data_IF_880669733440
#
_entry.id   IF_880669733440
#
_cell.length_a   1.000
_cell.length_b   1.000
_cell.length_c   1.000
_cell.angle_alpha   90.00
_cell.angle_beta   90.00
_cell.angle_gamma   90.00
#
_symmetry.space_group_name_H-M   'P 1'
#
loop_
_entity.id
_entity.type
_entity.pdbx_description
1 polymer ?
#
# COMPACT_ATOMS: atom_id res chain seq x y z
N UNK A 1 -22.19 6.97 -3.94
CA UNK A 1 -22.18 5.40 -4.99
C UNK A 1 -22.45 4.07 -3.81
N UNK A 2 -23.40 3.77 -4.73
CA UNK A 2 -24.34 2.11 -3.79
C UNK A 2 -22.84 1.01 -4.22
N UNK A 3 -23.45 0.01 -3.32
CA UNK A 3 -22.03 -1.02 -3.48
C UNK A 3 -22.52 -1.95 -5.05
N UNK A 4 -23.79 -1.60 -5.71
CA UNK A 4 -23.65 -1.64 -6.61
C UNK A 4 -23.05 -1.36 -8.54
N UNK A 5 -23.48 -0.22 -8.00
CA UNK A 5 -23.03 0.97 -8.89
C UNK A 5 -21.51 0.67 -9.20
N UNK A 6 -20.60 0.25 -7.78
CA UNK A 6 -19.53 0.05 -7.90
C UNK A 6 -19.15 -0.92 -8.65
N UNK A 7 -19.94 -2.25 -8.53
CA UNK A 7 -19.58 -3.62 -9.03
C UNK A 7 -19.64 -3.37 -10.22
N UNK A 8 -20.71 -2.71 -11.03
CA UNK A 8 -20.85 -2.46 -12.39
C UNK A 8 -19.56 -1.95 -12.84
N UNK A 9 -19.54 -0.31 -11.88
CA UNK A 9 -18.56 0.46 -12.72
C UNK A 9 -16.88 -0.27 -12.47
N UNK A 10 -16.53 -1.64 -11.92
CA UNK A 10 -15.93 -1.98 -12.04
C UNK A 10 -16.05 -3.52 -13.05
N UNK A 11 -16.66 -4.12 -13.05
CA UNK A 11 -16.88 -4.75 -14.56
C UNK A 11 -17.00 -4.10 -16.17
N UNK A 12 -17.02 -2.86 -16.10
CA UNK A 12 -16.98 -2.20 -17.09
C UNK A 12 -15.95 -2.09 -17.74
N UNK A 13 -15.04 -1.40 -16.63
CA UNK A 13 -13.56 -1.07 -16.50
C UNK A 13 -12.81 -2.60 -16.63
N UNK A 14 -12.84 -3.90 -16.60
CA UNK A 14 -12.36 -4.80 -16.47
C UNK A 14 -12.31 -5.60 -18.05
N UNK A 15 -13.55 -4.72 -18.29
CA UNK A 15 -14.31 -5.47 -19.79
C UNK A 15 -13.68 -4.75 -20.91
N UNK A 16 -13.82 -3.67 -20.67
CA UNK A 16 -12.75 -2.57 -21.33
C UNK A 16 -10.68 -2.40 -21.84
N UNK A 17 -10.69 -3.59 -21.05
CA UNK A 17 -8.66 -3.85 -21.16
C UNK A 17 -8.75 -5.04 -22.07
N UNK A 18 -8.20 -4.42 -23.14
CA UNK A 18 -7.61 -5.06 -24.19
C UNK A 18 -6.01 -5.67 -23.97
N UNK A 19 -5.29 -5.26 -22.95
CA UNK A 19 -4.18 -5.46 -23.09
C UNK A 19 -3.56 -6.72 -21.47
N UNK A 20 -3.34 -7.81 -22.21
CA UNK A 20 -3.38 -9.02 -20.85
C UNK A 20 -2.95 -8.78 -19.79
N UNK A 21 -1.64 -8.07 -19.98
CA UNK A 21 -0.42 -7.72 -18.70
C UNK A 21 -0.95 -6.67 -18.26
N UNK A 22 -1.86 -5.51 -18.48
CA UNK A 22 -2.72 -5.07 -17.40
C UNK A 22 -3.51 -5.51 -16.73
N UNK A 23 -4.29 -6.58 -17.17
CA UNK A 23 -5.84 -7.21 -16.49
C UNK A 23 -4.67 -8.63 -15.71
N UNK A 24 -3.65 -8.67 -16.07
CA UNK A 24 -3.00 -9.60 -14.88
C UNK A 24 -2.64 -8.87 -13.81
N UNK A 25 -2.17 -7.80 -13.82
CA UNK A 25 -1.74 -7.30 -12.69
C UNK A 25 -2.87 -6.28 -12.22
N UNK A 26 -4.06 -5.94 -12.61
CA UNK A 26 -5.26 -5.94 -11.67
C UNK A 26 -5.83 -6.91 -10.77
N UNK A 27 -6.03 -7.98 -11.66
CA UNK A 27 -6.28 -9.59 -11.07
C UNK A 27 -5.18 -9.75 -9.83
N UNK A 28 -3.81 -9.75 -10.07
CA UNK A 28 -2.86 -9.75 -9.23
C UNK A 28 -3.52 -8.86 -8.17
N UNK A 29 -3.36 -7.65 -7.98
CA UNK A 29 -3.58 -6.39 -6.83
C UNK A 29 -5.35 -6.86 -6.31
N UNK A 30 -6.43 -6.90 -6.95
CA UNK A 30 -7.13 -7.52 -6.12
C UNK A 30 -7.03 -8.90 -5.77
N UNK A 31 -6.65 -9.78 -6.42
CA UNK A 31 -6.60 -10.76 -5.30
C UNK A 31 -5.78 -10.96 -4.20
N UNK A 32 -4.68 -10.05 -3.97
CA UNK A 32 -3.90 -9.96 -2.61
C UNK A 32 -4.47 -9.22 -1.52
N UNK A 33 -5.70 -8.32 -2.43
CA UNK A 33 -6.47 -7.41 -1.56
C UNK A 33 -7.87 -8.09 -0.63
N UNK A 34 -8.13 -8.60 -1.71
CA UNK A 34 -9.14 -9.61 -1.20
C UNK A 34 -8.65 -10.89 -0.05
N UNK A 35 -7.60 -11.43 -0.71
CA UNK A 35 -6.79 -12.78 0.64
C UNK A 35 -6.19 -11.87 1.71
N UNK A 36 -5.50 -10.63 1.65
CA UNK A 36 -5.16 -9.99 2.89
C UNK A 36 -6.07 -10.26 3.70
N UNK A 37 -5.54 -10.70 4.92
CA UNK A 37 -6.39 -10.41 6.18
C UNK A 37 -5.98 -9.64 6.74
N UNK A 38 -6.77 -8.92 8.13
CA UNK A 38 -6.54 -7.85 8.48
C UNK A 38 -5.25 -8.49 9.53
N UNK A 39 -4.16 -7.26 9.87
CA UNK A 39 -3.30 -7.72 11.13
C UNK A 39 -2.13 -9.01 10.34
N UNK A 40 -2.63 -9.70 8.99
CA UNK A 40 -1.08 -10.20 8.06
C UNK A 40 -0.05 -9.74 8.54
N UNK A 41 0.05 -8.85 7.97
CA UNK A 41 2.04 -8.01 8.41
C UNK A 41 2.16 -8.10 9.74
N UNK A 42 1.37 -7.75 10.60
CA UNK A 42 1.62 -7.63 12.26
C UNK A 42 2.26 -8.92 12.77
N UNK A 43 1.38 -9.88 12.06
CA UNK A 43 1.14 -11.24 12.80
C UNK A 43 3.01 -11.99 11.78
N UNK A 44 3.30 -11.55 11.32
CA UNK A 44 5.02 -12.01 10.76
C UNK A 44 5.89 -11.15 11.45
N UNK A 45 5.89 -10.19 12.16
CA UNK A 45 6.88 -10.05 13.06
C UNK A 45 6.91 -9.95 14.17
N UNK A 46 8.25 -11.13 14.44
CA UNK A 46 8.73 -10.84 15.72
C UNK A 46 7.88 -10.03 16.80
N UNK A 47 8.21 -10.40 18.03
CA UNK A 47 7.39 -9.62 19.32
C UNK A 47 8.58 -8.44 19.42
N UNK A 48 10.28 -8.22 19.08
CA UNK A 48 10.82 -7.54 19.05
C UNK A 48 10.85 -6.22 18.07
N UNK A 49 10.52 -6.82 16.72
CA UNK A 49 9.98 -6.13 15.48
C UNK A 49 8.51 -5.54 15.95
N UNK A 50 7.55 -5.90 16.52
CA UNK A 50 6.12 -5.39 16.96
C UNK A 50 6.77 -3.98 17.98
N UNK A 51 7.32 -4.27 18.97
CA UNK A 51 8.33 -3.50 20.05
C UNK A 51 8.83 -1.82 19.36
N UNK A 52 9.47 -2.43 18.37
CA UNK A 52 10.40 -1.61 17.44
C UNK A 52 9.54 -1.24 16.73
N UNK A 53 8.42 -0.96 16.02
CA UNK A 53 7.87 -0.18 15.03
C UNK A 53 6.45 0.38 15.69
N UNK A 54 6.02 -0.26 17.15
CA UNK A 54 5.29 0.94 17.72
C UNK A 54 6.57 2.65 18.54
N UNK A 55 7.15 2.00 18.74
CA UNK A 55 8.54 2.97 19.33
C UNK A 55 8.41 3.59 18.01
N UNK A 56 8.78 3.50 16.91
CA UNK A 56 9.23 3.99 15.64
C UNK A 56 7.40 5.31 15.61
N UNK A 57 6.30 4.59 15.73
CA UNK A 57 5.46 5.03 15.64
C UNK A 57 4.91 6.46 16.45
N UNK A 58 5.45 6.14 17.41
CA UNK A 58 5.65 7.31 18.86
C UNK A 58 6.48 8.23 18.23
N UNK A 59 7.29 7.51 18.03
CA UNK A 59 8.62 8.84 17.57
C UNK A 59 8.32 9.71 16.50
N UNK A 60 7.44 8.99 15.36
CA UNK A 60 7.51 9.69 14.38
C UNK A 60 6.44 10.54 14.44
N UNK A 61 5.17 10.57 15.39
CA UNK A 61 4.45 11.97 15.81
C UNK A 61 4.93 12.72 16.56
N UNK A 62 6.32 12.69 17.17
CA UNK A 62 6.91 13.66 17.90
C UNK A 62 8.15 15.07 16.89
N UNK A 63 7.54 14.31 15.71
CA UNK A 63 8.41 15.49 14.97
C UNK A 63 9.88 15.73 14.68
N UNK A 64 10.54 15.34 15.39
CA UNK A 64 11.99 15.37 15.89
C UNK A 64 12.68 14.85 14.81
N UNK A 65 11.95 13.40 14.39
CA UNK A 65 12.80 12.56 13.70
C UNK A 65 12.56 12.18 12.40
N UNK A 66 11.54 13.08 12.10
CA UNK A 66 10.84 13.47 10.76
C UNK A 66 12.20 14.51 9.85
N UNK A 67 12.40 13.61 8.50
CA UNK A 67 12.68 14.51 7.54
C UNK A 67 11.85 14.79 6.48
N UNK A 68 12.44 16.56 6.11
CA UNK A 68 11.29 16.81 4.54
C UNK A 68 11.42 15.80 3.85
N UNK A 69 10.27 15.48 2.98
CA UNK A 69 10.11 15.17 1.70
C UNK A 69 11.15 15.70 0.64
N UNK A 70 11.27 16.82 0.86
CA UNK A 70 12.06 17.85 -0.20
C UNK A 70 13.73 17.54 -0.11
N UNK A 71 13.98 17.13 1.49
CA UNK A 71 15.23 17.01 1.56
C UNK A 71 15.85 15.31 1.68
N UNK A 72 14.66 14.50 1.45
CA UNK A 72 15.22 12.87 0.85
C UNK A 72 15.19 13.63 -1.07
N UNK A 73 14.02 13.86 -1.68
CA UNK A 73 14.41 14.30 -3.06
C UNK A 73 16.10 14.81 -3.04
N UNK A 74 16.18 15.38 -2.12
CA UNK A 74 17.36 16.56 -2.52
C UNK A 74 19.03 15.51 -2.60
N UNK A 75 18.51 14.97 -1.57
CA UNK A 75 19.52 13.93 -1.01
C UNK A 75 20.00 12.94 -2.02
N UNK A 76 18.73 12.19 -2.81
CA UNK A 76 18.50 11.16 -3.71
C UNK A 76 19.10 11.53 -4.91
N UNK A 77 18.59 12.84 -5.50
CA UNK A 77 18.74 13.31 -6.63
C UNK A 77 19.84 12.67 -7.70
N UNK A 78 20.85 12.03 -7.61
CA UNK A 78 21.53 11.34 -8.38
C UNK A 78 20.93 10.04 -9.09
N UNK A 79 20.10 9.44 -8.05
CA UNK A 79 19.19 8.14 -8.90
C UNK A 79 17.68 8.28 -9.28
N UNK A 80 16.98 9.44 -8.98
CA UNK A 80 16.03 10.24 -9.32
C UNK A 80 15.91 10.59 -10.70
#
# INVERSE_FOLDING_TARGET
MKAIELKNSFHDLIDSIDNEALLLNFYHLIKNRYSAKEGELWELLTYKEQEELLFLAEEADLGKNSISHDKMKTKHKKWL
#
